data_IF_306667171201
#
_entry.id   IF_306667171201
#
_cell.length_a   1.000
_cell.length_b   1.000
_cell.length_c   1.000
_cell.angle_alpha   90.00
_cell.angle_beta   90.00
_cell.angle_gamma   90.00
#
_symmetry.space_group_name_H-M   'P 1'
#
loop_
_entity.id
_entity.type
_entity.pdbx_description
1 polymer ?
#
# COMPACT_ATOMS: atom_id res chain seq x y z
N UNK A 1 6.19 15.47 3.21
CA UNK A 1 4.94 14.86 2.47
C UNK A 1 5.49 13.81 2.28
N UNK A 2 4.57 12.45 2.82
CA UNK A 2 5.02 10.83 2.62
C UNK A 2 4.41 10.87 1.06
N UNK A 3 5.02 10.51 -0.17
CA UNK A 3 4.59 9.93 -1.14
C UNK A 3 4.20 8.64 -1.57
N UNK A 4 3.18 8.54 -1.16
CA UNK A 4 2.57 7.44 -1.80
C UNK A 4 2.50 7.11 -3.17
N UNK A 5 3.05 5.63 -3.50
CA UNK A 5 3.51 5.35 -5.25
C UNK A 5 3.00 4.11 -5.40
N UNK A 6 2.15 4.32 -5.98
CA UNK A 6 1.67 2.64 -7.32
C UNK A 6 2.46 1.81 -7.64
N UNK A 7 2.52 0.34 -8.10
CA UNK A 7 3.20 -0.03 -8.06
C UNK A 7 2.67 -1.26 -8.81
N UNK A 8 3.24 -2.28 -9.90
CA UNK A 8 2.39 -3.81 -9.86
C UNK A 8 3.46 -5.01 -10.04
N UNK A 9 3.01 -5.88 -9.36
CA UNK A 9 4.32 -6.78 -9.15
C UNK A 9 3.39 -8.04 -9.96
N UNK A 10 4.37 -8.37 -10.67
CA UNK A 10 4.02 -9.86 -12.17
C UNK A 10 4.88 -11.13 -11.36
N UNK A 11 3.56 -11.55 -11.00
CA UNK A 11 4.07 -13.35 -9.86
C UNK A 11 3.19 -14.17 -11.13
N UNK A 12 3.96 -15.63 -11.45
CA UNK A 12 3.19 -16.31 -11.94
C UNK A 12 1.75 -15.85 -13.20
N UNK A 13 1.99 -15.19 -14.47
CA UNK A 13 1.34 -14.43 -15.05
C UNK A 13 0.27 -13.47 -14.91
N UNK A 14 0.67 -13.05 -13.41
CA UNK A 14 -0.66 -12.54 -12.58
C UNK A 14 -0.12 -11.06 -12.15
N UNK A 15 -1.01 -10.05 -12.82
CA UNK A 15 -0.30 -8.79 -11.68
C UNK A 15 -1.13 -8.59 -10.75
N UNK A 16 -0.58 -7.60 -9.60
CA UNK A 16 -1.05 -7.36 -8.30
C UNK A 16 -0.31 -6.05 -8.46
N UNK A 17 -1.78 -5.39 -8.76
CA UNK A 17 -1.73 -3.40 -8.13
C UNK A 17 -1.39 -3.81 -6.75
N UNK A 18 -0.05 -2.88 -6.16
CA UNK A 18 0.22 -2.77 -4.71
C UNK A 18 0.77 -0.82 -4.72
N UNK A 19 0.54 -0.64 -4.01
CA UNK A 19 1.01 0.70 -3.14
C UNK A 19 1.91 0.90 -2.13
N UNK A 20 3.42 1.54 -1.71
CA UNK A 20 4.12 1.77 -1.66
C UNK A 20 4.16 2.90 -0.77
N UNK A 21 4.15 3.06 0.91
CA UNK A 21 5.14 4.52 1.53
C UNK A 21 5.98 4.27 2.69
N UNK A 22 6.26 5.01 3.34
CA UNK A 22 7.18 5.74 4.02
C UNK A 22 8.84 5.52 3.60
N UNK A 23 9.79 5.32 4.52
CA UNK A 23 11.15 5.53 4.34
C UNK A 23 11.86 4.84 5.35
N UNK A 24 11.15 3.43 6.03
CA UNK A 24 11.31 3.19 7.54
C UNK A 24 12.29 1.81 6.55
N UNK A 25 13.30 1.17 7.97
CA UNK A 25 13.97 0.11 7.69
C UNK A 25 13.68 -1.47 7.17
N UNK A 26 12.59 -0.99 8.34
CA UNK A 26 11.64 -2.51 8.53
C UNK A 26 10.22 -2.83 7.29
N UNK A 27 9.88 -3.98 7.23
CA UNK A 27 9.16 -4.06 5.64
C UNK A 27 7.50 -4.23 6.25
N UNK A 28 6.62 -3.66 6.29
CA UNK A 28 5.27 -4.09 6.69
C UNK A 28 4.54 -3.95 5.53
N UNK A 29 3.48 -5.23 5.85
CA UNK A 29 2.75 -5.38 4.42
C UNK A 29 1.32 -5.70 5.13
N UNK A 30 0.42 -4.86 4.41
CA UNK A 30 -1.25 -5.01 4.70
C UNK A 30 -1.89 -5.75 3.94
N UNK A 31 -2.25 -6.48 4.31
CA UNK A 31 -3.70 -6.93 3.42
C UNK A 31 -5.15 -6.80 3.59
N UNK A 32 -5.60 -5.66 3.15
CA UNK A 32 -6.69 -5.32 3.47
C UNK A 32 -7.80 -6.21 3.44
N UNK A 33 -8.85 -6.33 4.32
CA UNK A 33 -10.43 -7.12 4.07
C UNK A 33 -11.37 -6.88 3.08
N UNK A 34 -12.13 -8.06 2.98
CA UNK A 34 -13.30 -7.70 1.96
C UNK A 34 -13.95 -6.50 1.97
N UNK A 35 -14.13 -5.97 3.11
CA UNK A 35 -15.06 -4.54 3.03
C UNK A 35 -14.31 -2.95 2.43
N UNK A 36 -12.50 -2.92 2.24
CA UNK A 36 -12.04 -2.23 1.63
C UNK A 36 -11.92 -2.25 -0.07
N UNK A 37 -12.65 -2.91 -0.70
CA UNK A 37 -12.22 -3.41 -2.11
C UNK A 37 -12.71 -2.54 -3.08
N UNK A 38 -14.02 -2.02 -2.40
CA UNK A 38 -14.97 -1.07 -3.68
C UNK A 38 -13.96 0.27 -3.81
N UNK A 39 -13.39 0.48 -3.67
CA UNK A 39 -12.65 2.06 -3.59
C UNK A 39 -10.46 1.17 -3.66
N UNK A 40 -10.43 1.59 -5.27
CA UNK A 40 -9.17 1.06 -5.70
C UNK A 40 -8.21 1.85 -4.43
N UNK A 41 -7.16 0.55 -4.10
CA UNK A 41 -6.00 1.21 -2.86
C UNK A 41 -5.36 2.39 -3.61
N UNK A 42 -5.83 2.22 -5.00
CA UNK A 42 -4.35 3.55 -5.86
C UNK A 42 -5.31 4.96 -5.41
N UNK A 43 -7.00 4.81 -5.26
CA UNK A 43 -7.67 6.05 -5.20
C UNK A 43 -7.27 6.77 -3.17
N UNK A 44 -7.27 5.40 -2.64
CA UNK A 44 -6.94 5.53 -0.76
C UNK A 44 -5.56 5.99 -0.75
N UNK A 45 -4.66 5.40 -1.55
CA UNK A 45 -3.41 5.76 -1.51
C UNK A 45 -2.73 6.73 -0.48
N UNK A 46 -3.37 8.14 -0.46
CA UNK A 46 -2.80 8.99 -0.21
C UNK A 46 -3.23 9.47 1.57
N UNK A 47 -4.93 8.99 1.32
CA UNK A 47 -5.33 9.01 3.07
C UNK A 47 -4.77 7.66 3.76
N UNK A 48 -4.34 6.83 3.42
CA UNK A 48 -3.83 5.59 4.04
C UNK A 48 -2.29 5.92 4.57
N UNK A 49 -1.34 6.61 3.05
CA UNK A 49 -0.33 7.08 3.86
C UNK A 49 -0.21 8.18 4.95
N UNK A 50 -1.31 8.96 5.15
CA UNK A 50 -1.60 9.94 6.16
C UNK A 50 -2.19 9.54 7.58
N UNK A 51 -3.00 8.74 7.38
CA UNK A 51 -3.22 7.92 8.67
C UNK A 51 -2.22 6.89 9.34
N UNK A 52 -1.78 6.51 8.40
CA UNK A 52 -0.30 5.62 8.81
C UNK A 52 1.05 6.25 8.46
N UNK A 53 0.57 7.60 8.53
CA UNK A 53 2.48 8.64 8.58
C UNK A 53 3.17 7.70 9.68
N UNK A 54 3.15 7.56 10.81
CA UNK A 54 3.94 7.48 12.05
C UNK A 54 4.50 6.06 11.93
N UNK A 55 3.68 4.76 11.18
CA UNK A 55 4.53 3.77 10.79
C UNK A 55 5.48 3.85 9.78
N UNK A 56 5.37 5.03 8.76
CA UNK A 56 5.87 4.94 7.43
C UNK A 56 7.33 5.43 7.97
N UNK A 57 7.40 5.80 9.02
CA UNK A 57 8.67 6.57 10.00
C UNK A 57 9.60 5.18 10.13
N UNK A 58 8.88 4.31 10.57
CA UNK A 58 9.94 3.10 11.30
C UNK A 58 9.55 2.08 10.08
N UNK A 59 8.69 1.70 9.31
CA UNK A 59 8.69 0.81 8.44
C UNK A 59 8.39 1.35 6.87
N UNK A 60 9.05 0.67 5.87
CA UNK A 60 8.45 0.65 4.72
C UNK A 60 7.13 -0.11 4.40
N UNK A 61 6.03 0.60 3.79
CA UNK A 61 4.89 -0.11 3.97
C UNK A 61 4.51 -0.95 2.42
N UNK A 62 3.82 -1.78 2.23
CA UNK A 62 3.35 -2.40 1.24
C UNK A 62 1.83 -3.21 1.06
N UNK A 63 0.41 -2.16 0.34
CA UNK A 63 -0.75 -2.79 0.77
C UNK A 63 -1.19 -3.01 -1.03
N UNK A 64 -1.67 -4.31 -0.55
CA UNK A 64 -2.25 -4.88 -2.17
C UNK A 64 -3.50 -4.34 -2.25
N UNK A 65 -4.39 -3.99 -2.98
CA UNK A 65 -5.71 -3.77 -3.68
C UNK A 65 -6.12 -4.89 -4.13
N UNK A 66 -7.52 -5.68 -3.35
CA UNK A 66 -8.53 -6.36 -4.11
C UNK A 66 -8.84 -6.20 -5.23
N UNK A 67 -8.51 -7.15 -6.28
CA UNK A 67 -9.13 -6.92 -7.82
C UNK A 67 -10.38 -7.68 -7.26
#
# INVERSE_FOLDING_TARGET
MSTAKGRILYFNEKSIDYVTFGKGKETLVMIPGLGDGLNTVKGMAQSLSFVYRHLGKKYQVYIQPYQ
#
